data_IF_696642359400
#
_entry.id   IF_696642359400
#
_cell.length_a   1.000
_cell.length_b   1.000
_cell.length_c   1.000
_cell.angle_alpha   90.00
_cell.angle_beta   90.00
_cell.angle_gamma   90.00
#
_symmetry.space_group_name_H-M   'P 1'
#
loop_
_entity.id
_entity.type
_entity.pdbx_description
1 polymer ?
#
# COMPACT_ATOMS: atom_id res chain seq x y z
N UNK A 1 2.95 -15.08 3.43
CA UNK A 1 2.19 -15.28 1.81
C UNK A 1 3.04 -13.99 0.86
N UNK A 2 3.96 -13.49 1.18
CA UNK A 2 4.87 -13.06 0.22
C UNK A 2 4.70 -13.69 -1.20
N UNK A 3 5.11 -13.24 -2.47
CA UNK A 3 5.51 -13.91 -3.95
C UNK A 3 4.16 -15.03 -4.00
N UNK A 4 2.91 -15.46 -3.47
CA UNK A 4 1.82 -16.01 -3.49
C UNK A 4 0.79 -15.42 -3.66
N UNK A 5 0.27 -16.47 -4.90
CA UNK A 5 -1.29 -15.94 -5.30
C UNK A 5 -2.18 -16.99 -4.36
N UNK A 6 -3.49 -16.34 -3.71
CA UNK A 6 -4.24 -17.51 -2.46
C UNK A 6 -5.20 -16.70 -2.88
N UNK A 7 -6.78 -17.42 -2.97
CA UNK A 7 -8.21 -16.44 -2.79
C UNK A 7 -8.23 -16.36 -1.61
N UNK A 8 -9.81 -15.05 -1.46
CA UNK A 8 -10.56 -14.67 -0.44
C UNK A 8 -10.10 -15.43 0.85
N UNK A 9 -10.14 -16.59 1.11
CA UNK A 9 -10.04 -17.35 1.82
C UNK A 9 -8.31 -17.78 2.51
N UNK A 10 -7.74 -17.88 1.22
CA UNK A 10 -5.94 -18.12 1.97
C UNK A 10 -6.10 -19.31 1.30
N UNK A 11 -6.18 -20.12 0.47
CA UNK A 11 -6.37 -21.25 -0.12
C UNK A 11 -5.23 -20.65 -1.71
N UNK A 12 -4.62 -21.31 -1.59
CA UNK A 12 -3.64 -21.38 -3.00
C UNK A 12 -4.02 -21.51 -4.18
N UNK A 13 -4.00 -20.68 -4.98
CA UNK A 13 -4.22 -20.65 -6.57
C UNK A 13 -3.21 -20.83 -7.35
N UNK A 14 -1.91 -20.58 -6.83
CA UNK A 14 -0.88 -20.88 -7.75
C UNK A 14 -0.18 -22.38 -7.62
N UNK A 15 -0.88 -23.13 -7.48
CA UNK A 15 -0.66 -24.89 -7.46
C UNK A 15 0.32 -25.13 -6.73
N UNK A 16 0.97 -24.16 -5.71
CA UNK A 16 1.98 -24.46 -4.35
C UNK A 16 1.44 -24.93 -3.11
N UNK A 17 1.57 -25.81 -2.39
CA UNK A 17 1.48 -25.65 -1.09
C UNK A 17 1.56 -24.74 -0.11
N UNK A 18 0.84 -24.02 0.62
CA UNK A 18 0.52 -23.28 1.60
C UNK A 18 1.79 -23.83 2.60
N UNK A 19 2.94 -23.10 3.48
CA UNK A 19 3.60 -23.16 4.57
C UNK A 19 2.78 -23.21 5.27
N UNK A 20 2.90 -23.66 6.95
CA UNK A 20 2.14 -23.73 7.87
C UNK A 20 2.27 -22.33 8.51
N UNK A 21 1.02 -21.47 8.11
CA UNK A 21 0.98 -20.19 9.12
C UNK A 21 1.09 -20.25 10.67
N UNK A 22 2.46 -19.78 10.98
CA UNK A 22 2.46 -19.40 12.90
C UNK A 22 1.29 -18.41 13.01
N UNK A 23 1.25 -17.74 12.04
CA UNK A 23 -0.06 -16.38 13.04
C UNK A 23 -1.59 -16.05 12.03
N UNK A 24 -2.07 -15.91 12.41
CA UNK A 24 -3.69 -15.90 12.20
C UNK A 24 -4.29 -14.54 11.93
N UNK A 25 -4.62 -14.27 11.24
CA UNK A 25 -4.71 -12.24 11.12
C UNK A 25 -6.21 -12.34 10.77
N UNK A 26 -7.52 -11.40 11.60
CA UNK A 26 -8.57 -11.09 11.26
C UNK A 26 -8.57 -10.84 10.09
N UNK A 27 -9.83 -11.21 8.95
CA UNK A 27 -9.70 -10.51 7.48
C UNK A 27 -10.45 -8.64 7.59
N UNK A 28 -11.50 -8.42 9.00
CA UNK A 28 -12.26 -7.32 9.19
C UNK A 28 -10.97 -6.27 10.22
N UNK A 29 -9.84 -6.90 9.73
CA UNK A 29 -8.78 -5.45 10.87
C UNK A 29 -9.34 -5.48 12.20
N UNK A 30 -8.71 -4.99 13.15
CA UNK A 30 -8.63 -4.38 14.26
C UNK A 30 -8.85 -2.43 14.15
N UNK A 31 -9.93 -2.70 14.74
CA UNK A 31 -9.55 -1.07 14.14
C UNK A 31 -8.48 -0.19 15.29
N UNK A 32 -7.68 0.76 14.74
CA UNK A 32 -6.74 1.42 15.42
C UNK A 32 -7.28 2.57 15.93
N UNK A 33 -7.07 2.54 17.40
CA UNK A 33 -7.53 3.79 18.05
C UNK A 33 -6.76 4.97 17.99
N UNK A 34 -7.53 5.88 17.31
CA UNK A 34 -7.03 7.31 16.79
C UNK A 34 -6.22 8.06 17.75
N UNK A 35 -5.90 8.18 18.93
CA UNK A 35 -5.57 8.15 19.96
C UNK A 35 -4.01 7.83 20.57
N UNK A 36 -3.90 5.95 19.58
CA UNK A 36 -2.93 5.46 19.57
C UNK A 36 -1.87 5.95 18.46
N UNK A 37 -2.40 6.45 17.11
CA UNK A 37 -1.74 6.63 16.31
C UNK A 37 -0.49 7.50 16.82
N UNK A 38 0.42 6.98 15.56
CA UNK A 38 2.12 7.91 15.77
C UNK A 38 1.67 9.21 14.68
N UNK A 39 2.28 10.14 14.81
CA UNK A 39 2.30 11.15 14.28
C UNK A 39 3.35 10.71 12.25
N UNK A 40 3.05 11.59 11.82
CA UNK A 40 3.74 11.09 10.62
C UNK A 40 4.94 12.16 10.85
N UNK A 41 6.33 11.48 10.99
CA UNK A 41 7.35 12.25 11.20
C UNK A 41 8.62 11.99 9.81
N UNK A 42 8.76 10.78 8.86
CA UNK A 42 9.13 10.94 7.52
C UNK A 42 8.53 10.89 6.82
N UNK A 43 9.37 11.16 5.38
CA UNK A 43 9.09 11.97 3.72
C UNK A 43 9.50 10.27 3.60
N UNK A 44 8.37 10.34 2.45
CA UNK A 44 8.29 8.73 1.69
C UNK A 44 8.22 9.55 0.26
N UNK A 45 9.45 8.73 -0.24
CA UNK A 45 9.94 8.92 -1.67
C UNK A 45 9.02 8.23 -2.57
N UNK A 46 8.45 8.68 -3.21
CA UNK A 46 7.39 7.42 -4.27
C UNK A 46 7.99 7.95 -5.81
N UNK A 47 9.08 8.61 -5.62
CA UNK A 47 9.98 8.51 -7.28
C UNK A 47 9.02 9.50 -8.29
N UNK A 48 7.68 10.65 -8.10
CA UNK A 48 7.66 11.81 -8.41
C UNK A 48 8.10 13.51 -8.16
N UNK A 49 9.15 13.58 -8.75
CA UNK A 49 9.58 14.97 -8.39
C UNK A 49 8.35 16.09 -8.29
N UNK A 50 7.83 16.39 -8.79
CA UNK A 50 6.61 17.21 -8.20
C UNK A 50 5.92 16.99 -7.06
N UNK A 51 5.48 15.69 -6.74
CA UNK A 51 5.04 15.47 -5.61
C UNK A 51 5.89 15.61 -4.66
N UNK A 52 7.18 14.78 -4.48
CA UNK A 52 8.14 15.12 -3.17
C UNK A 52 8.44 16.42 -3.08
N UNK A 53 8.61 16.94 -4.08
CA UNK A 53 9.32 18.81 -4.10
C UNK A 53 8.46 19.45 -3.90
N UNK A 54 6.91 19.49 -4.06
CA UNK A 54 5.91 20.49 -3.64
C UNK A 54 4.79 20.03 -2.49
N UNK A 55 4.60 18.45 -2.53
CA UNK A 55 3.44 18.17 -1.68
C UNK A 55 4.30 17.29 -0.55
N UNK A 56 5.38 16.80 -0.68
CA UNK A 56 5.72 15.44 0.52
C UNK A 56 4.79 15.06 1.02
N UNK A 57 4.46 13.66 0.78
CA UNK A 57 3.69 12.94 0.86
C UNK A 57 4.72 12.04 2.52
N UNK A 58 4.07 11.66 3.77
CA UNK A 58 4.72 11.23 4.62
C UNK A 58 4.52 9.28 4.67
N UNK A 59 5.66 8.59 6.00
CA UNK A 59 5.02 7.34 5.75
C UNK A 59 4.09 6.85 6.33
N UNK A 60 2.72 6.42 5.75
CA UNK A 60 1.46 5.74 6.73
C UNK A 60 0.39 7.15 6.73
N UNK A 61 1.10 8.07 5.56
CA UNK A 61 -0.23 9.46 5.69
C UNK A 61 -1.21 8.42 4.41
N UNK A 62 -2.48 8.88 4.62
CA UNK A 62 -3.76 8.66 3.63
C UNK A 62 -3.53 9.84 2.91
N UNK A 63 -3.33 9.33 1.31
CA UNK A 63 -3.20 10.51 0.11
C UNK A 63 -4.28 9.80 -0.71
N UNK A 64 -5.13 11.14 -1.46
CA UNK A 64 -6.35 11.15 -2.03
C UNK A 64 -5.87 11.68 -3.62
N UNK A 65 -5.53 10.36 -4.72
CA UNK A 65 -5.67 11.09 -5.97
C UNK A 65 -7.04 11.46 -6.63
N UNK A 66 -7.44 12.62 -6.86
CA UNK A 66 -9.12 12.92 -7.56
C UNK A 66 -8.42 13.85 -8.71
N UNK A 67 -8.97 13.03 -9.78
CA UNK A 67 -9.46 13.93 -11.36
C UNK A 67 -10.66 13.14 -12.03
N UNK A 68 -10.48 13.95 -13.13
CA UNK A 68 -11.27 13.71 -13.95
C UNK A 68 -11.20 12.43 -14.80
N UNK A 69 -12.16 11.66 -15.52
CA UNK A 69 -11.46 10.75 -16.43
C UNK A 69 -10.82 11.10 -17.65
N UNK A 70 -10.03 10.02 -17.64
CA UNK A 70 -9.10 10.32 -18.97
C UNK A 70 -8.17 11.36 -18.48
N UNK A 71 -7.17 12.15 -17.67
CA UNK A 71 -6.64 13.02 -16.93
C UNK A 71 -5.21 12.03 -16.69
N UNK A 72 -5.33 10.57 -16.79
CA UNK A 72 -3.72 9.91 -16.16
C UNK A 72 -3.55 9.30 -15.00
N UNK A 73 -5.02 10.01 -13.65
CA UNK A 73 -4.59 9.27 -12.63
C UNK A 73 -4.07 7.36 -12.63
N UNK A 74 -4.47 7.08 -13.66
CA UNK A 74 -4.05 5.57 -13.23
C UNK A 74 -1.80 5.43 -14.07
N UNK A 75 -1.93 6.44 -15.08
CA UNK A 75 -0.57 6.70 -15.34
C UNK A 75 0.33 7.44 -14.51
N UNK A 76 0.04 7.93 -13.31
CA UNK A 76 0.27 8.77 -12.02
C UNK A 76 0.50 7.37 -11.26
N UNK A 77 -0.52 6.82 -11.01
CA UNK A 77 -0.44 5.78 -9.72
C UNK A 77 0.83 4.84 -10.24
N UNK A 78 0.86 4.23 -11.27
CA UNK A 78 1.49 3.06 -11.99
C UNK A 78 3.16 3.99 -11.98
N UNK A 79 3.24 5.49 -12.09
CA UNK A 79 4.35 6.00 -11.91
C UNK A 79 4.77 5.92 -10.25
N UNK A 80 4.34 6.40 -9.67
CA UNK A 80 4.51 6.22 -8.17
C UNK A 80 4.88 5.04 -7.57
N UNK A 81 4.16 3.72 -7.95
CA UNK A 81 4.65 2.32 -7.70
C UNK A 81 5.73 2.08 -8.33
N UNK A 82 5.94 2.39 -9.25
CA UNK A 82 7.60 2.23 -10.25
C UNK A 82 8.43 2.68 -9.57
N UNK A 83 8.31 4.12 -8.57
CA UNK A 83 9.22 4.87 -7.95
C UNK A 83 9.48 4.60 -6.41
N UNK A 84 8.04 4.20 -5.66
CA UNK A 84 8.61 4.22 -4.43
C UNK A 84 9.51 2.98 -4.51
N UNK A 85 10.07 2.65 -2.99
CA UNK A 85 10.97 2.33 -2.19
C UNK A 85 9.79 1.35 -1.18
N UNK A 86 9.25 0.32 -1.49
CA UNK A 86 8.38 -0.47 -0.45
C UNK A 86 8.66 -2.16 -0.47
N UNK A 87 8.57 -2.67 0.48
CA UNK A 87 8.37 -4.03 0.55
C UNK A 87 7.77 -4.81 -0.33
#
# INVERSE_FOLDING_TARGET
LLGRIVDANGAPLDGRPLAACRQSWPLTGKRSNPLTRGRVTQAFDIGVRAINGLLTIGEGQRVAIIAGSGVGKSVLMGQMLAGAECD
#
